data_IF_475250789571
#
_entry.id   IF_475250789571
#
_cell.length_a   1.000
_cell.length_b   1.000
_cell.length_c   1.000
_cell.angle_alpha   90.00
_cell.angle_beta   90.00
_cell.angle_gamma   90.00
#
_symmetry.space_group_name_H-M   'P 1'
#
loop_
_entity.id
_entity.type
_entity.pdbx_description
1 polymer ?
#
# COMPACT_ATOMS: atom_id res chain seq x y z
N UNK A 1 -8.83 12.93 12.44
CA UNK A 1 -8.84 14.22 11.75
C UNK A 1 -7.09 13.69 10.66
N UNK A 2 -7.25 12.35 9.81
CA UNK A 2 -5.77 12.76 8.93
C UNK A 2 -5.61 13.34 7.97
N UNK A 3 -4.88 14.76 8.77
CA UNK A 3 -4.28 15.33 7.14
C UNK A 3 -2.39 15.35 7.65
N UNK A 4 -2.55 14.16 6.12
CA UNK A 4 -1.66 14.43 5.74
C UNK A 4 -1.67 14.71 4.28
N UNK A 5 -1.91 16.39 3.71
CA UNK A 5 -2.25 16.12 2.52
C UNK A 5 -1.03 15.97 1.85
N UNK A 6 -1.34 15.97 0.76
CA UNK A 6 -0.42 15.49 -0.64
C UNK A 6 0.42 16.48 -0.56
N UNK A 7 1.89 16.15 -0.87
CA UNK A 7 3.17 17.85 -0.56
C UNK A 7 2.78 18.10 -2.20
N UNK A 8 2.17 17.47 -2.86
CA UNK A 8 2.56 17.11 -4.42
C UNK A 8 0.85 18.18 -5.16
N UNK A 9 -0.16 18.64 -4.45
CA UNK A 9 -1.45 19.07 -5.03
C UNK A 9 -2.06 18.01 -6.46
N UNK A 10 -1.49 17.19 -6.46
CA UNK A 10 -2.39 16.29 -7.89
C UNK A 10 -3.14 15.23 -7.44
N UNK A 11 -3.43 15.09 -6.15
CA UNK A 11 -4.12 13.83 -5.72
C UNK A 11 -5.07 14.32 -4.51
N UNK A 12 -6.22 15.04 -4.54
CA UNK A 12 -7.19 14.75 -3.12
C UNK A 12 -7.44 13.65 -1.87
N UNK A 13 -7.23 14.11 -0.52
CA UNK A 13 -7.52 13.41 1.03
C UNK A 13 -7.89 11.97 -0.09
N UNK A 14 -7.47 11.06 0.99
CA UNK A 14 -7.85 9.56 1.41
C UNK A 14 -7.07 8.28 0.29
N UNK A 15 -5.81 9.22 -0.67
CA UNK A 15 -5.08 7.62 -1.43
C UNK A 15 -4.22 7.46 -0.51
N UNK A 16 -4.50 6.02 -0.33
CA UNK A 16 -3.99 4.79 1.00
C UNK A 16 -2.35 4.41 0.48
N UNK A 17 -2.29 4.54 -1.00
CA UNK A 17 -1.10 4.07 -1.78
C UNK A 17 0.27 5.10 -1.37
N UNK A 18 -0.27 6.39 -1.48
CA UNK A 18 0.51 7.70 -1.65
C UNK A 18 0.38 7.98 0.21
N UNK A 19 -0.19 7.83 0.93
CA UNK A 19 -0.01 8.51 2.30
C UNK A 19 1.36 7.08 2.87
N UNK A 20 0.83 5.32 2.33
CA UNK A 20 2.07 4.44 2.94
C UNK A 20 3.22 4.91 2.44
N UNK A 21 3.26 5.54 1.07
CA UNK A 21 4.70 5.67 0.54
C UNK A 21 5.72 7.15 0.95
N UNK A 22 4.56 7.77 1.01
CA UNK A 22 5.37 8.82 1.76
C UNK A 22 5.83 8.65 3.35
N UNK A 23 4.92 7.96 4.12
CA UNK A 23 5.57 7.30 5.37
C UNK A 23 6.77 6.44 5.27
N UNK A 24 6.59 5.64 4.29
CA UNK A 24 7.72 4.16 4.01
C UNK A 24 9.15 5.74 3.72
N UNK A 25 9.11 6.72 2.69
CA UNK A 25 10.05 7.37 2.28
C UNK A 25 10.63 8.24 3.46
N UNK A 26 9.89 8.45 4.21
CA UNK A 26 10.15 9.54 5.32
C UNK A 26 10.88 8.51 6.53
N UNK A 27 10.70 7.17 6.66
CA UNK A 27 11.19 6.40 7.52
C UNK A 27 12.00 5.64 7.03
N UNK A 28 12.92 6.25 5.49
CA UNK A 28 14.01 5.20 4.68
C UNK A 28 13.95 3.96 4.41
N UNK A 29 12.82 3.77 4.43
CA UNK A 29 12.29 2.06 3.59
C UNK A 29 11.71 2.20 2.59
N UNK A 30 11.71 2.94 1.77
CA UNK A 30 11.20 3.16 0.48
C UNK A 30 12.10 4.41 -0.34
N UNK A 31 12.67 4.17 -1.32
CA UNK A 31 13.25 5.25 -2.36
C UNK A 31 12.39 6.10 -3.14
N UNK A 32 12.58 7.18 -2.84
CA UNK A 32 11.28 8.40 -3.73
C UNK A 32 10.68 7.85 -4.98
N UNK A 33 11.55 7.33 -5.89
CA UNK A 33 11.04 6.60 -7.13
C UNK A 33 11.51 5.33 -6.80
N UNK A 34 10.04 4.74 -6.39
CA UNK A 34 10.38 3.08 -6.46
C UNK A 34 10.13 2.61 -7.70
N UNK A 35 11.52 1.72 -7.96
CA UNK A 35 11.01 1.53 -9.37
C UNK A 35 10.49 0.21 -9.84
N UNK A 36 9.37 -0.13 -8.58
CA UNK A 36 8.10 -1.07 -8.69
C UNK A 36 7.04 -0.01 -8.85
N UNK A 37 6.93 1.17 -8.69
CA UNK A 37 6.00 2.49 -9.10
C UNK A 37 5.63 2.27 -10.28
N UNK A 38 4.36 1.60 -11.08
CA UNK A 38 4.09 1.95 -12.39
C UNK A 38 3.28 3.80 -12.54
N UNK A 39 2.83 3.82 -11.62
CA UNK A 39 2.23 5.37 -11.08
C UNK A 39 3.12 6.13 -10.32
N UNK A 40 3.91 7.03 -9.89
CA UNK A 40 4.09 8.10 -9.22
C UNK A 40 3.72 9.46 -9.16
N UNK A 41 3.43 10.38 -8.32
CA UNK A 41 3.17 11.53 -8.42
C UNK A 41 4.48 12.50 -8.76
N UNK A 42 4.05 13.98 -9.15
CA UNK A 42 5.87 14.54 -9.36
C UNK A 42 6.69 14.69 -8.39
N UNK A 43 6.46 14.24 -7.22
CA UNK A 43 7.50 13.84 -5.84
C UNK A 43 7.97 12.60 -5.73
N UNK A 44 7.67 11.73 -6.82
CA UNK A 44 7.95 10.26 -6.68
C UNK A 44 6.90 9.40 -5.42
N UNK A 45 5.89 9.92 -4.73
CA UNK A 45 5.42 8.75 -3.91
C UNK A 45 4.40 8.17 -4.98
N UNK A 46 3.98 7.12 -4.22
CA UNK A 46 3.27 5.76 -5.24
C UNK A 46 1.69 6.02 -5.61
N UNK A 47 0.77 6.25 -6.53
CA UNK A 47 -0.79 6.61 -6.63
C UNK A 47 -1.58 5.34 -6.67
N UNK A 48 -1.21 3.97 -6.82
CA UNK A 48 -1.63 2.83 -6.61
C UNK A 48 -1.47 1.69 -6.08
N UNK A 49 -2.34 1.27 -4.97
CA UNK A 49 -2.17 0.31 -4.14
C UNK A 49 -1.42 -0.93 -4.52
N UNK A 50 -2.17 -1.26 -6.18
CA UNK A 50 -1.80 -2.63 -6.78
C UNK A 50 -0.29 -2.49 -7.13
N UNK A 51 0.39 -1.53 -7.10
CA UNK A 51 1.64 -1.35 -6.89
C UNK A 51 2.83 -1.88 -6.21
N UNK A 52 2.28 -1.77 -4.60
CA UNK A 52 2.77 -2.31 -4.09
C UNK A 52 2.96 -4.08 -3.72
N UNK A 53 1.51 -4.79 -4.70
CA UNK A 53 1.56 -5.71 -4.11
C UNK A 53 1.86 -6.86 -5.02
N UNK A 54 2.27 -8.45 -5.06
CA UNK A 54 2.13 -9.30 -5.98
C UNK A 54 1.47 -9.85 -6.56
N UNK A 55 0.30 -9.34 -7.45
CA UNK A 55 -0.65 -10.25 -8.38
C UNK A 55 -1.82 -9.92 -7.53
N UNK A 56 -2.77 -9.36 -7.51
CA UNK A 56 -3.90 -8.93 -7.27
C UNK A 56 -5.12 -9.38 -7.91
N UNK A 57 -5.76 -10.81 -7.75
CA UNK A 57 -6.83 -11.77 -8.53
C UNK A 57 -6.04 -11.95 -9.74
N UNK A 58 -7.37 -13.24 -9.84
CA UNK A 58 -7.10 -14.07 -10.92
C UNK A 58 -6.62 -13.68 -12.39
N UNK A 59 -6.41 -12.35 -12.50
CA UNK A 59 -5.83 -11.87 -14.01
C UNK A 59 -4.91 -10.94 -13.97
N UNK A 60 -4.19 -10.58 -12.39
CA UNK A 60 -3.11 -9.76 -12.50
C UNK A 60 -1.98 -10.77 -13.18
N UNK A 61 -1.34 -10.09 -14.80
CA UNK A 61 -0.21 -9.46 -14.62
C UNK A 61 0.35 -8.54 -14.08
N UNK A 62 1.77 -9.08 -13.78
CA UNK A 62 2.14 -8.17 -12.60
C UNK A 62 2.40 -6.24 -12.41
N UNK A 63 1.97 -5.69 -11.27
CA UNK A 63 1.70 -4.75 -11.08
C UNK A 63 2.99 -4.63 -10.35
N UNK A 64 4.28 -3.94 -10.29
CA UNK A 64 5.25 -3.53 -9.25
C UNK A 64 5.75 -4.22 -7.71
N UNK A 65 4.84 -4.70 -7.11
CA UNK A 65 5.50 -5.85 -6.33
C UNK A 65 6.69 -4.52 -5.22
N UNK A 66 6.66 -3.39 -4.79
CA UNK A 66 7.11 -2.80 -4.17
C UNK A 66 7.69 -4.00 -2.70
N UNK A 67 6.60 -4.33 -2.15
CA UNK A 67 6.84 -5.25 -1.36
C UNK A 67 7.98 -5.97 -1.25
N UNK A 68 7.95 -6.61 -2.11
CA UNK A 68 8.75 -7.91 -2.55
C UNK A 68 9.96 -7.21 -3.21
N UNK A 69 9.69 -6.58 -4.36
CA UNK A 69 11.14 -6.05 -5.05
C UNK A 69 12.36 -4.91 -4.66
N UNK A 70 11.44 -4.25 -3.57
CA UNK A 70 12.09 -3.06 -3.05
C UNK A 70 12.55 -3.33 -1.91
N UNK A 71 11.64 -3.90 -0.94
CA UNK A 71 11.53 -4.33 0.53
C UNK A 71 11.82 -5.31 1.14
N UNK A 72 11.95 -6.52 0.05
CA UNK A 72 12.48 -7.80 0.38
C UNK A 72 11.50 -8.76 1.26
N UNK A 73 9.97 -8.27 1.08
CA UNK A 73 8.98 -8.49 2.28
C UNK A 73 8.43 -10.22 1.62
N UNK A 74 8.32 -10.92 2.29
CA UNK A 74 7.45 -12.16 1.92
C UNK A 74 5.91 -12.10 1.98
N UNK A 75 5.24 -12.43 1.16
CA UNK A 75 3.76 -12.50 0.56
C UNK A 75 3.31 -13.91 1.56
N UNK A 76 2.07 -13.68 2.53
CA UNK A 76 1.27 -14.60 2.89
C UNK A 76 -0.07 -14.11 2.64
N UNK A 77 -1.48 -15.14 2.63
CA UNK A 77 -2.40 -15.27 2.46
C UNK A 77 -3.35 -15.15 4.19
N UNK A 78 -2.45 -15.89 4.84
CA UNK A 78 -3.04 -15.77 6.18
C UNK A 78 -2.28 -14.67 7.31
N UNK A 79 -2.97 -14.13 7.80
CA UNK A 79 -2.65 -13.16 8.70
C UNK A 79 -1.71 -13.12 9.72
N UNK A 80 -0.29 -12.59 9.63
CA UNK A 80 0.48 -12.78 10.97
C UNK A 80 0.19 -12.23 12.37
N UNK A 81 0.90 -12.51 13.35
CA UNK A 81 0.64 -12.14 14.92
C UNK A 81 0.72 -10.68 15.08
N UNK A 82 1.23 -10.15 14.25
CA UNK A 82 1.67 -8.58 14.69
C UNK A 82 1.18 -7.67 13.58
N UNK A 83 1.73 -6.03 13.18
CA UNK A 83 1.98 -5.31 12.44
C UNK A 83 2.48 -5.80 11.20
N UNK A 84 2.15 -5.85 10.17
CA UNK A 84 2.11 -6.25 8.59
C UNK A 84 1.85 -5.08 7.81
N UNK A 85 2.59 -5.19 6.09
CA UNK A 85 2.28 -4.80 5.54
C UNK A 85 1.17 -5.35 4.74
N UNK A 86 0.17 -4.64 4.33
CA UNK A 86 -1.39 -4.84 3.65
C UNK A 86 -2.02 -4.56 2.78
N UNK A 87 -1.84 -5.32 1.64
CA UNK A 87 -2.77 -5.73 0.30
C UNK A 87 -3.85 -5.53 0.51
N UNK A 88 -5.31 -5.08 0.22
CA UNK A 88 -6.55 -5.93 0.37
C UNK A 88 -7.38 -5.06 -0.48
N UNK A 89 -8.57 -5.68 -1.29
CA UNK A 89 -9.23 -5.45 -2.01
C UNK A 89 -10.72 -5.79 -2.12
N UNK A 90 -11.32 -5.45 -2.47
CA UNK A 90 -12.62 -5.34 -3.34
C UNK A 90 -13.65 -4.94 -4.31
N UNK A 91 -13.75 -5.88 -5.23
CA UNK A 91 -14.24 -5.47 -6.90
C UNK A 91 -13.42 -4.38 -7.34
N UNK A 92 -11.96 -4.86 -7.58
CA UNK A 92 -10.85 -4.12 -8.10
C UNK A 92 -10.72 -2.51 -7.77
N UNK A 93 -10.78 -2.82 -6.24
CA UNK A 93 -10.22 -1.00 -5.47
C UNK A 93 -9.47 -1.76 -4.44
N UNK A 94 -7.95 -1.60 -4.43
CA UNK A 94 -7.56 -1.80 -4.12
C UNK A 94 -6.89 -0.85 -2.56
N UNK A 95 -6.46 -1.09 -1.76
CA UNK A 95 -6.08 -0.68 -0.31
C UNK A 95 -5.06 -1.00 0.00
N UNK A 96 -4.03 0.15 0.93
CA UNK A 96 -2.59 -0.37 1.35
C UNK A 96 -1.99 0.24 2.35
N UNK A 97 -1.93 -0.42 3.80
CA UNK A 97 -1.67 -0.15 4.83
C UNK A 97 -0.21 -0.56 5.32
N UNK A 98 0.26 -0.20 6.66
CA UNK A 98 0.72 -0.97 7.88
C UNK A 98 0.14 -0.94 9.43
N UNK A 99 -0.25 -2.28 9.63
CA UNK A 99 -1.12 -2.92 10.69
C UNK A 99 -1.75 -4.04 10.83
N UNK A 100 -2.44 -4.36 11.10
CA UNK A 100 -3.47 -5.66 11.57
C UNK A 100 -4.43 -5.30 10.40
N UNK A 101 -5.46 -6.23 10.67
CA UNK A 101 -6.47 -6.24 9.58
C UNK A 101 -7.30 -5.48 10.11
N UNK A 102 -7.30 -5.17 11.25
CA UNK A 102 -8.42 -4.79 11.95
C UNK A 102 -8.08 -2.94 12.73
N UNK A 103 -6.78 -2.71 12.57
CA UNK A 103 -6.03 -1.83 13.06
C UNK A 103 -4.86 -1.04 11.70
N UNK A 104 -5.12 0.24 11.42
CA UNK A 104 -4.32 1.06 10.79
C UNK A 104 -3.07 1.44 11.52
N UNK A 105 -2.33 1.31 11.03
CA UNK A 105 -1.14 2.27 12.20
C UNK A 105 -0.16 2.95 10.97
N UNK A 106 0.26 2.97 9.87
CA UNK A 106 0.35 3.71 9.07
C UNK A 106 -0.65 3.77 7.49
N UNK A 107 -1.63 4.34 7.09
CA UNK A 107 -2.10 4.35 6.32
C UNK A 107 -3.73 5.32 6.00
N UNK A 108 -4.49 5.05 5.82
CA UNK A 108 -5.87 5.69 5.41
C UNK A 108 -6.70 4.94 6.36
N UNK A 109 -6.64 4.00 6.89
CA UNK A 109 -7.80 3.10 7.66
C UNK A 109 -7.47 1.79 7.26
N UNK A 110 -8.09 1.11 8.14
CA UNK A 110 -7.86 -0.49 8.25
C UNK A 110 -8.88 -1.42 6.78
N UNK A 111 -8.30 -3.22 6.04
CA UNK A 111 -9.21 -3.29 5.60
C UNK A 111 -10.44 -3.75 6.19
N UNK A 112 -10.60 -3.73 7.43
CA UNK A 112 -12.08 -4.50 7.98
C UNK A 112 -12.61 -3.06 7.72
N UNK A 113 -12.60 -1.71 8.07
CA UNK A 113 -13.23 -0.74 8.11
C UNK A 113 -13.82 0.31 6.51
N UNK A 114 -12.72 -0.65 5.55
CA UNK A 114 -13.55 -0.48 4.23
C UNK A 114 -14.34 -1.48 3.56
N UNK A 115 -14.67 -2.57 4.65
CA UNK A 115 -15.31 -4.10 4.01
C UNK A 115 -14.31 -4.83 3.32
N UNK A 116 -13.10 -4.73 3.18
CA UNK A 116 -12.39 -5.23 2.41
C UNK A 116 -12.28 -6.87 2.27
N UNK A 117 -12.28 -8.08 0.88
CA UNK A 117 -12.80 -9.49 0.90
C UNK A 117 -11.61 -10.04 0.50
N UNK A 118 -10.41 -9.40 -0.31
CA UNK A 118 -9.18 -9.83 -0.20
C UNK A 118 -8.16 -9.78 0.36
N UNK A 119 -7.15 -10.40 0.83
CA UNK A 119 -6.12 -9.70 1.51
C UNK A 119 -4.62 -10.39 0.98
N UNK A 120 -3.68 -9.46 0.97
CA UNK A 120 -2.39 -10.17 1.25
C UNK A 120 -1.41 -9.26 2.39
N UNK A 121 -0.90 -10.25 3.07
CA UNK A 121 -0.16 -9.65 4.16
C UNK A 121 1.64 -10.00 3.70
N UNK A 122 1.98 -8.78 4.54
CA UNK A 122 3.72 -8.89 3.76
C UNK A 122 4.52 -8.95 4.94
N UNK A 123 5.54 -9.46 5.45
CA UNK A 123 6.47 -9.87 6.57
C UNK A 123 7.96 -9.27 6.12
#
# INVERSE_FOLDING_TARGET
MYYFSCKCNTRKENNCAHYLSNWLIENGKLSANPAGATATCSEGRVLRAKDFATGAGSNSVGFGNIFKNEMGLSMSLNPPTGNCFIYCERGGRGHVYYGTKSNCVAGTGSGEDFGMTYYQYYT
#
